data_IF_910753800110
#
_entry.id   IF_910753800110
#
_cell.length_a   1.000
_cell.length_b   1.000
_cell.length_c   1.000
_cell.angle_alpha   90.00
_cell.angle_beta   90.00
_cell.angle_gamma   90.00
#
_symmetry.space_group_name_H-M   'P 1'
#
loop_
_entity.id
_entity.type
_entity.pdbx_description
1 polymer ?
#
# COMPACT_ATOMS: atom_id res chain seq x y z
N UNK A 1 -11.76 44.19 62.61
CA UNK A 1 -12.38 42.94 63.04
C UNK A 1 -12.68 42.37 61.86
N UNK A 2 -12.21 41.11 62.22
CA UNK A 2 -12.58 39.69 61.11
C UNK A 2 -12.51 39.41 60.36
N UNK A 3 -12.05 39.14 58.99
CA UNK A 3 -11.86 38.72 57.86
C UNK A 3 -10.85 37.41 57.74
N UNK A 4 -11.04 36.30 58.61
CA UNK A 4 -9.77 35.28 58.82
C UNK A 4 -10.95 34.02 59.19
N UNK A 5 -11.56 33.41 57.50
CA UNK A 5 -12.13 32.26 57.69
C UNK A 5 -12.57 31.97 56.10
N UNK A 6 -11.73 31.62 55.31
CA UNK A 6 -12.29 30.19 54.32
C UNK A 6 -10.88 29.76 53.85
N UNK A 7 -9.23 29.62 54.06
CA UNK A 7 -8.40 29.12 54.22
C UNK A 7 -8.62 27.56 54.77
N UNK A 8 -9.41 27.18 55.71
CA UNK A 8 -9.11 26.13 56.19
C UNK A 8 -10.23 24.36 55.61
N UNK A 9 -10.85 25.13 54.61
CA UNK A 9 -11.60 24.03 53.92
C UNK A 9 -10.95 23.64 52.37
N UNK A 10 -9.95 24.26 52.12
CA UNK A 10 -9.51 24.07 50.89
C UNK A 10 -8.20 23.11 51.00
N UNK A 11 -7.40 22.61 52.20
CA UNK A 11 -6.66 22.17 52.66
C UNK A 11 -7.10 20.47 52.50
N UNK A 12 -8.39 19.71 53.07
CA UNK A 12 -9.02 18.62 52.96
C UNK A 12 -9.29 17.92 51.63
N UNK A 13 -9.28 18.21 50.79
CA UNK A 13 -9.91 17.66 49.26
C UNK A 13 -8.35 17.27 48.83
N UNK A 14 -6.79 17.66 49.31
CA UNK A 14 -5.91 17.16 48.65
C UNK A 14 -5.06 15.85 49.11
N UNK A 15 -5.92 15.26 49.86
CA UNK A 15 -5.38 14.18 50.87
C UNK A 15 -6.28 12.50 50.33
N UNK A 16 -7.25 12.82 49.18
CA UNK A 16 -7.29 11.78 48.55
C UNK A 16 -7.04 10.60 47.83
N UNK A 17 -5.97 10.52 46.83
CA UNK A 17 -5.51 9.98 45.38
C UNK A 17 -4.30 9.28 46.72
N UNK A 18 -4.55 8.03 47.71
CA UNK A 18 -3.28 7.42 48.13
C UNK A 18 -2.88 6.33 46.71
N UNK A 19 -1.67 6.00 46.54
CA UNK A 19 -1.03 5.45 45.61
C UNK A 19 -1.90 4.10 45.86
N UNK A 20 -1.99 3.55 44.50
CA UNK A 20 -2.78 1.94 44.14
C UNK A 20 -1.93 1.30 45.03
N UNK A 21 -2.67 0.42 45.94
CA UNK A 21 -2.23 -0.60 46.78
C UNK A 21 -1.81 -1.81 45.08
N UNK A 22 -0.39 -2.37 44.79
CA UNK A 22 -0.15 -3.74 44.38
C UNK A 22 0.26 -4.43 44.90
N UNK A 23 -0.43 -5.67 44.73
CA UNK A 23 0.44 -6.51 45.49
C UNK A 23 1.07 -7.73 44.84
N UNK A 24 0.66 -7.28 43.50
CA UNK A 24 1.72 -8.43 42.78
C UNK A 24 2.31 -7.24 41.22
N UNK A 25 3.30 -6.75 41.13
CA UNK A 25 3.45 -5.58 40.52
C UNK A 25 3.92 -6.35 39.29
N UNK A 26 3.91 -7.42 38.84
CA UNK A 26 4.41 -7.89 37.75
C UNK A 26 3.40 -8.43 36.61
N UNK A 27 2.39 -9.43 37.62
CA UNK A 27 1.20 -9.28 36.92
C UNK A 27 0.75 -8.10 36.88
N UNK A 28 0.34 -7.27 37.64
CA UNK A 28 -0.44 -5.83 37.00
C UNK A 28 0.08 -4.99 35.84
N UNK A 29 1.28 -5.10 36.04
CA UNK A 29 2.00 -4.41 34.83
C UNK A 29 1.68 -5.20 33.14
N UNK A 30 1.34 -6.53 33.68
CA UNK A 30 0.35 -6.82 32.25
C UNK A 30 -0.91 -6.92 32.08
N UNK A 31 -1.84 -6.18 33.04
CA UNK A 31 -3.05 -6.30 33.01
C UNK A 31 -3.12 -5.09 31.54
N UNK A 32 -3.82 -5.28 30.95
CA UNK A 32 -4.37 -4.34 29.89
C UNK A 32 -5.96 -3.30 30.44
N UNK A 33 -5.63 -2.24 29.66
CA UNK A 33 -6.77 -1.44 30.21
C UNK A 33 -6.87 -1.12 31.69
N UNK A 34 -5.73 -1.05 32.74
CA UNK A 34 -5.17 -0.44 33.71
C UNK A 34 -5.20 0.49 33.51
N UNK A 35 -5.15 2.22 34.76
CA UNK A 35 -4.56 3.36 34.64
C UNK A 35 -3.05 3.43 33.89
N UNK A 36 -2.79 4.07 33.55
CA UNK A 36 -1.56 4.92 33.33
C UNK A 36 -0.86 4.94 34.96
N UNK A 37 -1.03 5.45 35.41
CA UNK A 37 -0.77 5.46 37.07
C UNK A 37 -0.62 3.74 37.89
N UNK A 38 -1.28 3.06 37.34
CA UNK A 38 -1.13 1.85 37.85
C UNK A 38 0.12 1.38 37.02
N UNK A 39 0.56 1.22 35.94
CA UNK A 39 1.33 0.95 34.96
C UNK A 39 2.72 1.62 35.63
N UNK A 40 2.79 2.40 35.67
CA UNK A 40 3.76 3.12 35.98
C UNK A 40 4.39 2.90 37.80
N UNK A 41 2.93 2.79 38.31
CA UNK A 41 3.55 2.51 40.01
C UNK A 41 4.07 1.17 39.94
N UNK A 42 3.45 0.34 39.60
CA UNK A 42 3.96 -1.50 39.15
C UNK A 42 5.35 -1.28 38.68
N UNK A 43 5.78 -0.42 37.44
CA UNK A 43 6.88 -0.52 37.37
C UNK A 43 8.00 0.30 38.07
N UNK A 44 8.00 1.28 38.87
CA UNK A 44 8.58 1.90 40.11
C UNK A 44 8.58 0.80 41.19
N UNK A 45 8.08 -0.64 41.48
CA UNK A 45 8.23 -1.69 42.37
C UNK A 45 8.81 -2.63 41.93
N UNK A 46 8.84 -2.78 40.64
CA UNK A 46 9.53 -3.52 40.04
C UNK A 46 10.79 -3.09 39.81
N UNK A 47 11.30 -1.85 39.48
CA UNK A 47 12.33 -1.10 39.93
C UNK A 47 13.19 -1.38 41.07
N UNK A 48 12.47 -1.57 42.33
CA UNK A 48 13.16 -1.59 43.47
C UNK A 48 12.96 -2.83 43.64
N UNK A 49 12.47 -3.59 43.46
CA UNK A 49 12.25 -5.35 43.87
C UNK A 49 13.47 -6.09 43.00
N UNK A 50 13.34 -6.18 41.76
CA UNK A 50 13.85 -6.67 40.66
C UNK A 50 15.69 -6.02 40.01
N UNK A 51 14.96 -4.96 39.51
CA UNK A 51 15.68 -3.79 38.75
C UNK A 51 15.81 -3.92 37.44
N UNK A 52 16.12 -2.84 36.29
CA UNK A 52 16.10 -3.01 35.39
C UNK A 52 17.11 -4.40 34.61
N UNK A 53 17.83 -4.76 35.28
CA UNK A 53 18.83 -5.91 34.76
C UNK A 53 18.08 -7.10 34.87
N UNK A 54 16.72 -7.10 35.49
CA UNK A 54 15.68 -8.86 35.16
C UNK A 54 15.58 -8.66 33.70
N UNK A 55 15.52 -9.82 33.17
CA UNK A 55 15.31 -10.34 32.00
C UNK A 55 13.72 -10.10 31.43
N UNK A 56 13.10 -10.59 32.66
CA UNK A 56 11.76 -10.87 32.63
C UNK A 56 10.92 -9.70 32.77
N UNK A 57 11.25 -8.63 33.81
CA UNK A 57 11.18 -7.21 33.40
C UNK A 57 11.48 -6.48 32.40
N UNK A 58 12.51 -6.64 31.81
CA UNK A 58 12.88 -6.18 30.33
C UNK A 58 11.54 -6.88 29.47
N UNK A 59 11.52 -7.49 29.27
CA UNK A 59 10.49 -8.56 28.21
C UNK A 59 9.30 -7.82 28.34
N UNK A 60 8.73 -7.64 29.62
CA UNK A 60 7.38 -7.00 30.28
C UNK A 60 7.57 -5.44 29.37
N UNK A 61 8.42 -5.07 29.49
CA UNK A 61 8.51 -3.55 29.08
C UNK A 61 8.63 -3.51 27.80
N UNK A 62 9.29 -4.38 26.87
CA UNK A 62 9.46 -4.42 25.50
C UNK A 62 7.60 -4.49 24.87
N UNK A 63 6.94 -5.49 25.98
CA UNK A 63 5.68 -6.01 25.35
C UNK A 63 5.02 -4.67 25.41
N UNK A 64 4.81 -3.78 26.53
CA UNK A 64 3.86 -2.36 26.69
C UNK A 64 4.11 -1.33 26.13
N UNK A 65 5.28 -1.15 25.36
CA UNK A 65 5.97 -0.07 24.40
C UNK A 65 5.11 -0.69 23.05
N UNK A 66 4.83 -2.22 22.51
CA UNK A 66 4.42 -2.58 21.15
C UNK A 66 2.77 -3.29 21.39
N UNK A 67 2.82 -3.84 22.44
CA UNK A 67 1.45 -4.42 22.39
C UNK A 67 -0.16 -3.19 22.63
N UNK A 68 -1.35 -3.36 21.46
CA UNK A 68 -2.20 -2.53 22.16
C UNK A 68 -2.92 -2.66 23.34
N UNK A 69 -3.51 -1.44 24.13
CA UNK A 69 -4.37 -1.47 25.30
C UNK A 69 -3.63 -0.98 26.76
N UNK A 70 -2.03 -0.75 26.13
CA UNK A 70 -1.53 0.43 27.13
C UNK A 70 -1.20 1.89 26.71
N UNK A 71 -1.46 2.49 27.57
CA UNK A 71 -1.53 3.73 27.44
C UNK A 71 -0.38 4.22 26.87
N UNK A 72 -0.20 5.56 26.11
CA UNK A 72 0.41 6.17 25.76
C UNK A 72 1.85 6.40 26.77
N UNK A 73 1.48 6.98 27.80
CA UNK A 73 2.35 7.09 29.21
C UNK A 73 3.13 6.45 29.68
N UNK A 74 2.46 4.82 29.48
CA UNK A 74 3.20 3.43 30.35
C UNK A 74 4.08 3.35 28.89
N UNK A 75 3.72 3.34 28.13
CA UNK A 75 4.42 3.12 26.82
C UNK A 75 6.26 4.32 27.08
N UNK A 76 5.32 5.19 27.43
CA UNK A 76 6.84 6.14 27.50
C UNK A 76 7.74 5.91 28.49
N UNK A 77 7.28 5.68 29.67
CA UNK A 77 7.60 5.20 30.85
C UNK A 77 8.46 3.81 30.50
N UNK A 78 8.21 3.09 30.10
CA UNK A 78 8.83 1.48 29.93
C UNK A 78 10.08 1.95 28.61
N UNK A 79 9.31 2.71 27.49
CA UNK A 79 10.84 3.17 26.46
C UNK A 79 11.85 3.41 27.54
N UNK A 80 11.53 4.81 28.37
CA UNK A 80 12.86 5.58 29.16
C UNK A 80 13.76 4.75 29.82
N UNK A 81 12.72 4.12 30.67
CA UNK A 81 13.73 2.49 31.47
C UNK A 81 14.87 1.94 30.93
N UNK A 82 14.30 0.98 29.46
CA UNK A 82 14.82 0.84 28.28
C UNK A 82 16.04 1.49 27.68
N UNK A 83 15.91 2.71 27.82
CA UNK A 83 16.82 3.45 27.05
C UNK A 83 17.77 4.38 27.89
N UNK A 84 17.26 4.09 29.04
CA UNK A 84 18.49 4.35 30.52
C UNK A 84 19.27 2.80 30.21
N UNK A 85 18.97 2.00 30.50
CA UNK A 85 19.52 0.73 30.24
C UNK A 85 20.13 0.31 29.49
N UNK A 86 19.51 0.30 28.52
CA UNK A 86 20.89 -0.04 26.84
C UNK A 86 19.72 0.62 25.70
N UNK A 87 20.98 1.74 25.71
CA UNK A 87 20.64 2.52 24.30
C UNK A 87 20.48 1.86 22.87
N UNK A 88 21.83 1.19 22.86
CA UNK A 88 22.05 0.33 21.33
C UNK A 88 20.93 -0.65 21.28
N UNK A 89 20.32 -1.39 22.33
CA UNK A 89 19.47 -2.23 21.92
C UNK A 89 18.12 -1.55 21.85
N UNK A 90 18.00 -0.41 22.47
CA UNK A 90 16.78 0.18 22.35
C UNK A 90 17.00 0.44 20.85
N UNK A 91 17.59 0.92 20.12
CA UNK A 91 17.76 1.88 18.68
C UNK A 91 17.57 0.53 18.09
N UNK A 92 18.12 -0.33 18.20
CA UNK A 92 17.86 -1.49 17.54
C UNK A 92 16.54 -2.19 17.27
N UNK A 93 15.85 -2.05 18.83
CA UNK A 93 14.73 -2.56 18.21
C UNK A 93 13.85 -1.37 17.99
N UNK A 94 13.89 -0.15 17.79
CA UNK A 94 13.16 0.87 16.89
C UNK A 94 12.94 0.51 15.68
N UNK A 95 14.66 0.39 15.34
CA UNK A 95 14.70 0.41 13.87
C UNK A 95 14.35 -0.67 13.16
N UNK A 96 13.69 -1.77 13.86
CA UNK A 96 12.88 -3.25 13.55
C UNK A 96 11.46 -2.56 13.55
N UNK A 97 11.03 -2.21 14.99
CA UNK A 97 9.49 -1.91 15.15
C UNK A 97 9.12 -0.21 14.26
N UNK A 98 9.70 0.46 14.20
CA UNK A 98 9.05 1.98 13.54
C UNK A 98 8.61 1.83 12.19
N UNK A 99 9.46 1.35 11.36
CA UNK A 99 8.71 1.30 9.84
C UNK A 99 7.26 -0.15 10.13
N UNK A 100 7.08 -0.50 11.40
CA UNK A 100 5.73 -1.31 10.60
C UNK A 100 4.60 -1.24 11.88
N UNK A 101 4.74 0.56 12.14
CA UNK A 101 3.99 0.91 13.41
C UNK A 101 2.80 1.62 12.60
N UNK A 102 1.51 1.00 12.71
CA UNK A 102 0.56 2.09 12.26
C UNK A 102 0.53 3.40 13.00
N UNK A 103 -0.17 4.15 12.38
CA UNK A 103 -0.40 5.19 12.52
C UNK A 103 -1.44 5.82 14.06
N UNK A 104 -1.37 6.43 14.78
CA UNK A 104 -1.63 6.53 16.23
C UNK A 104 -0.79 7.39 16.82
N UNK A 105 -1.37 8.44 17.64
CA UNK A 105 -1.22 9.03 18.94
C UNK A 105 0.67 8.62 19.54
N UNK A 106 1.02 7.72 19.75
CA UNK A 106 2.16 6.64 20.26
C UNK A 106 3.17 6.74 18.83
N UNK A 107 2.74 6.69 18.22
CA UNK A 107 3.51 6.61 16.87
C UNK A 107 4.33 8.46 16.79
N UNK A 108 3.23 9.23 16.86
CA UNK A 108 3.69 10.58 17.02
C UNK A 108 4.46 11.08 17.89
N UNK A 109 4.16 10.60 19.41
CA UNK A 109 5.17 10.68 20.28
C UNK A 109 6.60 9.82 20.57
N UNK A 110 6.68 8.83 19.67
CA UNK A 110 7.92 8.21 19.20
C UNK A 110 8.54 9.25 18.86
N UNK A 111 8.19 9.54 17.81
CA UNK A 111 8.70 10.51 16.63
C UNK A 111 9.74 11.84 16.96
N UNK A 112 8.31 12.29 18.26
CA UNK A 112 8.39 13.66 18.73
C UNK A 112 9.75 12.88 19.93
N UNK A 113 9.90 11.93 20.98
CA UNK A 113 11.11 11.55 21.23
C UNK A 113 11.99 11.40 20.59
N UNK A 114 11.92 10.37 19.49
CA UNK A 114 13.09 10.49 18.77
C UNK A 114 14.11 11.56 17.98
N UNK A 115 12.99 12.88 17.60
CA UNK A 115 13.69 14.31 17.44
C UNK A 115 13.93 14.85 19.18
N UNK A 116 13.45 14.75 20.02
CA UNK A 116 14.06 15.61 21.24
C UNK A 116 15.08 14.98 21.63
N UNK A 117 15.56 13.66 21.96
CA UNK A 117 16.44 13.04 22.29
C UNK A 117 18.03 12.93 20.81
N UNK A 118 17.98 13.61 19.88
CA UNK A 118 18.67 13.83 18.59
C UNK A 118 18.80 12.49 17.81
N UNK A 119 18.53 11.10 17.94
CA UNK A 119 18.66 9.79 17.68
C UNK A 119 19.07 9.70 16.56
N UNK A 120 19.82 10.32 15.64
CA UNK A 120 20.30 10.56 13.93
C UNK A 120 20.55 8.70 13.59
N UNK A 121 20.61 8.15 14.06
CA UNK A 121 20.51 6.71 13.51
C UNK A 121 19.36 6.12 13.68
N UNK A 122 18.32 6.55 13.78
CA UNK A 122 17.21 6.01 13.54
C UNK A 122 16.90 7.09 11.90
N UNK A 123 17.24 7.36 11.66
CA UNK A 123 16.59 8.29 10.28
C UNK A 123 16.61 7.44 9.30
N UNK A 124 16.78 5.95 8.54
CA UNK A 124 16.34 5.04 8.17
C UNK A 124 15.01 4.69 8.05
N UNK A 125 14.61 4.42 9.38
CA UNK A 125 14.04 3.50 10.27
C UNK A 125 12.90 4.89 9.93
N UNK A 126 12.78 6.09 10.18
CA UNK A 126 11.76 7.43 10.19
C UNK A 126 11.31 6.94 8.86
N UNK A 127 12.56 7.10 7.57
CA UNK A 127 12.38 7.25 5.84
C UNK A 127 11.37 5.91 5.44
N UNK A 128 11.59 4.22 6.35
CA UNK A 128 11.00 3.38 5.90
C UNK A 128 9.81 3.49 6.85
N UNK A 129 9.65 4.18 7.39
CA UNK A 129 8.21 3.98 8.28
C UNK A 129 7.18 5.03 7.26
N UNK A 130 7.45 6.76 6.81
CA UNK A 130 7.44 7.27 6.31
C UNK A 130 6.96 6.93 4.89
N UNK A 131 7.99 5.80 3.97
CA UNK A 131 7.41 5.56 2.64
C UNK A 131 6.31 4.82 2.64
N UNK A 132 5.72 4.09 3.97
CA UNK A 132 4.25 3.65 4.36
C UNK A 132 3.36 4.43 3.47
N UNK A 133 2.82 4.04 2.58
CA UNK A 133 1.22 4.96 2.72
C UNK A 133 0.30 4.63 4.00
N UNK A 134 -0.33 6.23 4.25
CA UNK A 134 -1.11 5.80 5.29
C UNK A 134 -2.83 6.59 4.90
N UNK A 135 -3.43 5.74 4.86
CA UNK A 135 -5.20 6.39 4.54
C UNK A 135 -5.30 7.30 5.12
N UNK A 136 -5.06 7.87 6.76
CA UNK A 136 -5.22 8.60 6.99
C UNK A 136 -4.91 10.24 6.83
N UNK A 137 -3.78 10.15 6.51
CA UNK A 137 -3.26 11.22 6.36
C UNK A 137 -3.39 12.38 5.02
N UNK A 138 -3.88 13.20 5.46
CA UNK A 138 -3.97 13.96 3.68
C UNK A 138 -2.83 14.18 2.99
N UNK A 139 -1.79 14.91 3.97
CA UNK A 139 -0.75 15.33 3.23
C UNK A 139 0.51 14.41 3.49
N UNK A 140 1.83 14.55 2.87
CA UNK A 140 3.23 14.51 3.49
C UNK A 140 3.60 14.93 4.81
N UNK A 141 3.42 16.44 4.73
CA UNK A 141 3.68 17.51 5.67
C UNK A 141 3.49 16.95 7.06
N UNK A 142 1.86 16.42 7.23
CA UNK A 142 1.64 15.90 8.55
C UNK A 142 1.78 14.69 8.77
N UNK A 143 3.08 14.28 8.51
CA UNK A 143 3.66 12.70 9.09
C UNK A 143 4.49 12.80 9.90
N UNK A 144 4.24 12.44 11.24
CA UNK A 144 5.23 12.47 12.24
C UNK A 144 6.48 12.08 12.07
N UNK A 145 6.99 11.52 10.90
CA UNK A 145 8.07 10.76 10.59
C UNK A 145 9.16 12.09 10.00
N UNK A 146 8.41 13.00 9.08
CA UNK A 146 8.62 14.06 8.13
C UNK A 146 8.81 14.88 9.58
N UNK A 147 7.94 15.32 9.86
CA UNK A 147 8.33 16.44 10.77
C UNK A 147 9.25 15.82 11.66
N UNK A 148 9.26 14.59 12.34
CA UNK A 148 10.68 13.95 13.05
C UNK A 148 12.17 14.46 11.91
N UNK A 149 12.15 13.88 10.71
CA UNK A 149 13.33 14.35 10.15
C UNK A 149 13.36 15.88 9.81
N UNK A 150 12.52 16.63 9.42
CA UNK A 150 12.77 18.14 9.39
C UNK A 150 13.08 18.79 10.60
N UNK A 151 12.67 18.49 11.28
CA UNK A 151 13.33 18.99 12.80
C UNK A 151 14.93 18.55 13.01
N UNK A 152 15.44 17.16 12.63
CA UNK A 152 16.69 17.13 12.62
C UNK A 152 17.52 17.50 11.38
N UNK A 153 16.84 17.66 10.30
CA UNK A 153 18.07 17.97 9.40
C UNK A 153 17.56 19.08 8.27
N UNK A 154 16.43 19.87 8.61
CA UNK A 154 16.17 20.74 7.46
C UNK A 154 15.48 20.11 6.54
N UNK A 155 14.38 21.21 5.60
CA UNK A 155 13.46 20.57 4.69
C UNK A 155 13.77 20.52 3.46
N UNK A 156 15.37 21.16 3.51
CA UNK A 156 15.84 21.03 2.12
C UNK A 156 16.88 20.20 2.22
N UNK A 157 17.02 19.33 3.48
CA UNK A 157 18.20 18.40 3.12
C UNK A 157 17.64 17.23 3.00
N UNK A 158 16.13 17.24 3.74
CA UNK A 158 15.81 16.01 3.20
C UNK A 158 15.26 14.73 1.75
N UNK A 159 15.11 15.54 0.66
CA UNK A 159 15.35 15.03 -0.42
C UNK A 159 16.15 14.17 -0.87
N UNK A 160 17.45 15.23 -0.35
CA UNK A 160 19.19 14.45 -0.10
C UNK A 160 19.21 13.30 1.06
N UNK A 161 18.92 13.52 1.46
CA UNK A 161 18.49 12.48 2.88
C UNK A 161 17.99 11.27 2.17
N UNK A 162 16.88 11.08 2.00
CA UNK A 162 16.31 9.89 1.43
C UNK A 162 17.24 9.11 0.18
N UNK A 163 17.39 10.37 -1.00
CA UNK A 163 18.04 10.08 -2.02
C UNK A 163 19.78 9.35 -1.86
N UNK A 164 20.34 9.44 -1.05
CA UNK A 164 21.95 9.44 -0.41
C UNK A 164 21.46 7.54 0.34
N UNK A 165 20.61 7.60 0.99
CA UNK A 165 20.35 6.53 2.13
C UNK A 165 19.48 5.34 0.63
N UNK A 166 19.18 5.69 -0.39
CA UNK A 166 18.66 4.27 -1.24
C UNK A 166 19.86 4.01 -2.34
N UNK A 167 20.60 4.88 -2.40
CA UNK A 167 21.98 4.76 -3.23
C UNK A 167 22.97 4.11 -2.54
N UNK A 168 23.11 4.49 -0.82
CA UNK A 168 24.15 3.61 -0.13
C UNK A 168 23.33 2.27 0.67
N UNK A 169 22.12 2.19 0.27
CA UNK A 169 21.38 1.00 0.88
C UNK A 169 22.08 -0.41 0.30
N UNK A 170 22.69 -1.62 0.69
CA UNK A 170 23.28 -2.80 0.44
C UNK A 170 22.10 -3.15 -0.51
N UNK A 171 23.08 -3.36 -1.57
CA UNK A 171 22.53 -4.03 -2.74
C UNK A 171 21.35 -5.64 -2.52
N UNK A 172 22.20 -6.50 -1.70
CA UNK A 172 21.02 -7.64 -1.84
C UNK A 172 20.24 -8.25 -0.25
N UNK A 173 20.12 -7.27 0.68
CA UNK A 173 19.25 -7.54 1.76
C UNK A 173 18.25 -6.41 2.01
N UNK A 174 18.39 -5.36 1.55
CA UNK A 174 17.54 -3.92 1.35
C UNK A 174 17.17 -3.08 0.03
N UNK A 175 17.17 -4.34 -0.43
CA UNK A 175 15.62 -3.96 -1.66
C UNK A 175 14.69 -3.20 -1.61
N UNK A 176 13.83 -4.03 -0.63
CA UNK A 176 12.61 -3.35 -0.12
C UNK A 176 12.52 -1.95 0.57
N UNK A 177 13.91 -1.83 1.34
CA UNK A 177 14.42 -0.01 1.69
C UNK A 177 13.97 0.78 0.49
N UNK A 178 14.99 0.43 -0.48
CA UNK A 178 15.01 0.91 -1.82
C UNK A 178 14.35 1.60 -2.54
N UNK A 179 13.55 0.27 -2.43
CA UNK A 179 12.17 0.64 -2.97
C UNK A 179 11.28 1.51 -2.62
N UNK A 180 11.09 1.34 -1.25
CA UNK A 180 10.27 2.66 -0.81
C UNK A 180 10.98 3.62 -0.23
N UNK A 181 11.98 3.77 -0.70
CA UNK A 181 13.06 5.62 -0.94
C UNK A 181 12.18 5.94 -2.25
N UNK A 182 12.36 4.75 -3.37
CA UNK A 182 12.10 5.55 -4.79
C UNK A 182 10.54 5.97 -4.84
N UNK A 183 9.35 5.35 -4.37
CA UNK A 183 7.90 5.57 -3.83
C UNK A 183 8.17 7.10 -3.52
N UNK A 184 8.72 6.83 -2.28
CA UNK A 184 8.97 8.04 -1.35
C UNK A 184 9.18 9.81 -2.40
N UNK A 185 10.38 9.38 -2.95
CA UNK A 185 10.82 10.46 -3.47
C UNK A 185 9.70 10.57 -4.98
N UNK A 186 9.11 9.49 -5.43
CA UNK A 186 8.07 9.70 -6.24
C UNK A 186 7.23 11.14 -5.50
N UNK A 187 6.50 10.76 -4.83
CA UNK A 187 5.56 10.98 -3.74
C UNK A 187 5.99 12.71 -3.73
N UNK A 188 7.21 12.68 -3.15
CA UNK A 188 7.72 14.19 -2.64
C UNK A 188 8.08 15.71 -4.56
N UNK A 189 7.50 14.86 -5.56
CA UNK A 189 7.67 15.10 -6.74
C UNK A 189 9.34 15.19 -7.56
N UNK A 190 9.98 14.51 -6.99
CA UNK A 190 11.14 14.27 -7.47
C UNK A 190 11.35 13.45 -8.41
N UNK A 191 10.76 13.13 -9.36
CA UNK A 191 10.63 12.03 -10.30
C UNK A 191 11.91 12.63 -11.53
N UNK A 192 12.21 14.02 -11.48
CA UNK A 192 12.88 14.48 -12.73
C UNK A 192 14.40 13.90 -12.27
N UNK A 193 14.57 14.10 -11.30
CA UNK A 193 16.01 13.67 -9.96
C UNK A 193 16.40 12.52 -10.32
N UNK A 194 15.17 11.02 -10.50
CA UNK A 194 14.78 10.04 -10.77
C UNK A 194 15.78 9.45 -11.56
N UNK A 195 14.80 10.24 -12.84
CA UNK A 195 15.20 9.69 -14.45
C UNK A 195 16.79 10.27 -14.43
N UNK A 196 17.50 11.72 -14.45
CA UNK A 196 18.98 11.73 -14.25
C UNK A 196 19.69 10.89 -13.56
N UNK A 197 19.20 10.27 -12.80
CA UNK A 197 20.22 9.15 -11.82
C UNK A 197 20.19 7.97 -12.94
N UNK A 198 19.15 7.73 -13.49
CA UNK A 198 18.98 6.48 -14.67
C UNK A 198 19.66 7.06 -15.43
N UNK A 199 19.46 7.83 -16.24
CA UNK A 199 20.62 8.52 -17.42
C UNK A 199 21.76 8.49 -17.43
N UNK A 200 22.25 9.01 -16.10
CA UNK A 200 23.46 9.82 -15.76
C UNK A 200 24.45 8.44 -15.28
N UNK A 201 23.97 7.75 -14.73
CA UNK A 201 24.91 6.59 -13.66
C UNK A 201 24.64 5.30 -14.71
N UNK A 202 25.86 4.66 -14.23
CA UNK A 202 26.31 3.43 -14.91
C UNK A 202 26.50 2.79 -13.58
N UNK A 203 25.10 1.80 -13.23
CA UNK A 203 25.38 1.06 -12.49
C UNK A 203 26.15 -0.41 -12.11
N UNK A 204 26.29 -1.03 -11.55
CA UNK A 204 27.07 -2.57 -11.27
C UNK A 204 25.97 -3.39 -11.92
N UNK A 205 26.43 -4.31 -12.59
CA UNK A 205 25.63 -5.67 -13.29
C UNK A 205 25.15 -6.39 -11.97
N UNK A 206 25.20 -6.65 -10.63
CA UNK A 206 24.48 -6.86 -9.63
C UNK A 206 23.55 -6.30 -9.04
N UNK A 207 23.58 -5.17 -9.10
CA UNK A 207 22.26 -4.12 -9.11
C UNK A 207 21.66 -4.37 -9.92
N UNK A 208 20.68 -5.09 -9.29
CA UNK A 208 19.41 -5.65 -10.26
C UNK A 208 18.01 -4.62 -9.81
N UNK A 209 18.07 -3.21 -8.80
CA UNK A 209 17.07 -2.66 -8.52
C UNK A 209 17.05 -1.42 -9.99
N UNK A 210 18.52 -1.15 -9.70
CA UNK A 210 18.56 -0.07 -10.60
C UNK A 210 18.94 -0.65 -11.98
N UNK A 211 19.20 -1.29 -12.46
CA UNK A 211 19.15 -1.80 -13.81
C UNK A 211 18.03 -2.39 -14.82
N UNK A 212 17.17 -2.95 -13.61
CA UNK A 212 15.35 -3.06 -14.10
C UNK A 212 14.93 -2.09 -14.37
N UNK A 213 15.36 -0.88 -13.38
CA UNK A 213 14.41 0.63 -13.79
C UNK A 213 14.93 1.04 -14.94
N UNK A 214 16.29 1.09 -14.92
CA UNK A 214 17.16 1.44 -16.41
C UNK A 214 16.77 0.90 -17.38
N UNK A 215 16.45 -0.79 -17.75
CA UNK A 215 15.83 -1.28 -18.44
C UNK A 215 14.49 -0.99 -18.81
N UNK A 216 13.70 -0.44 -18.15
CA UNK A 216 12.14 0.09 -18.25
C UNK A 216 12.16 1.17 -19.13
N UNK A 217 13.19 1.87 -18.53
CA UNK A 217 13.26 3.19 -18.97
C UNK A 217 13.56 3.50 -20.18
N UNK A 218 14.73 2.41 -20.58
CA UNK A 218 15.48 2.56 -22.23
C UNK A 218 14.35 1.96 -22.91
N UNK A 219 13.84 0.70 -22.69
CA UNK A 219 13.36 0.26 -23.82
C UNK A 219 11.51 0.16 -23.54
N UNK A 220 11.20 0.68 -22.60
CA UNK A 220 9.41 1.23 -22.53
C UNK A 220 9.36 2.50 -22.38
N UNK A 221 10.39 3.36 -22.14
CA UNK A 221 10.16 4.59 -21.34
C UNK A 221 9.18 4.47 -20.30
N UNK A 222 9.25 3.99 -19.62
CA UNK A 222 8.23 3.58 -18.37
C UNK A 222 9.37 3.73 -17.07
N UNK A 223 8.86 4.86 -16.37
CA UNK A 223 9.58 4.79 -14.86
C UNK A 223 8.29 4.52 -13.66
N UNK A 224 8.76 3.58 -13.54
CA UNK A 224 7.50 2.64 -12.55
C UNK A 224 7.41 3.90 -10.76
N UNK A 225 6.17 3.61 -10.48
CA UNK A 225 6.47 5.04 -9.28
C UNK A 225 6.07 3.81 -8.13
N UNK A 226 5.52 2.45 -8.25
CA UNK A 226 5.19 2.33 -7.57
C UNK A 226 5.79 0.67 -7.10
N UNK A 227 6.12 0.20 -6.21
CA UNK A 227 6.41 -1.13 -5.54
C UNK A 227 6.17 -2.27 -6.47
N UNK A 228 4.89 -2.18 -6.68
CA UNK A 228 4.25 -3.08 -7.61
C UNK A 228 4.65 -3.30 -8.42
N UNK A 229 4.59 -2.20 -9.26
CA UNK A 229 5.35 -2.29 -10.92
C UNK A 229 7.21 -2.38 -11.05
N UNK A 230 7.86 -2.22 -10.12
CA UNK A 230 9.48 -2.79 -10.30
C UNK A 230 9.11 -3.67 -9.78
N UNK A 231 8.19 -4.46 -9.23
CA UNK A 231 7.57 -5.96 -9.02
C UNK A 231 8.03 -6.62 -10.76
N UNK A 232 6.35 -6.12 -11.18
CA UNK A 232 6.59 -6.42 -12.13
C UNK A 232 7.10 -6.12 -13.44
N UNK A 233 8.16 -5.28 -13.30
CA UNK A 233 9.18 -4.85 -14.26
C UNK A 233 10.36 -6.24 -14.22
N UNK A 234 10.82 -6.72 -13.08
CA UNK A 234 11.85 -7.69 -12.70
C UNK A 234 11.30 -9.21 -13.50
N UNK A 235 9.84 -9.13 -12.90
CA UNK A 235 9.61 -10.65 -13.32
C UNK A 235 9.29 -10.55 -15.13
N UNK A 236 8.87 -9.42 -16.29
CA UNK A 236 9.10 -9.15 -17.48
C UNK A 236 10.52 -9.25 -18.08
N UNK A 237 11.27 -8.84 -16.61
CA UNK A 237 12.66 -9.03 -17.42
C UNK A 237 13.10 -10.08 -17.53
N UNK A 238 12.77 -11.29 -17.31
CA UNK A 238 13.34 -12.72 -17.03
C UNK A 238 13.16 -13.21 -18.41
N UNK A 239 14.11 -14.01 -18.94
CA UNK A 239 13.72 -14.51 -20.06
C UNK A 239 12.39 -15.60 -20.44
N UNK A 240 11.64 -15.66 -20.23
CA UNK A 240 10.84 -16.47 -20.26
C UNK A 240 9.54 -15.31 -21.11
N UNK A 241 10.08 -14.24 -20.68
CA UNK A 241 8.97 -12.75 -20.57
C UNK A 241 9.61 -12.01 -21.97
N UNK A 242 10.45 -12.52 -22.41
CA UNK A 242 11.82 -11.26 -23.96
C UNK A 242 10.77 -12.02 -25.38
N UNK A 243 10.03 -12.45 -25.47
CA UNK A 243 9.09 -12.13 -26.28
C UNK A 243 8.00 -10.88 -26.15
N UNK A 244 7.38 -10.87 -24.82
CA UNK A 244 6.37 -10.11 -24.73
C UNK A 244 7.21 -8.59 -24.90
N UNK A 245 8.49 -8.70 -23.65
CA UNK A 245 9.11 -7.51 -23.71
C UNK A 245 9.47 -6.85 -25.03
N UNK A 246 9.94 -7.56 -26.11
CA UNK A 246 10.02 -7.40 -27.29
C UNK A 246 8.84 -6.51 -27.71
N UNK A 247 8.30 -7.17 -28.13
CA UNK A 247 6.80 -6.76 -28.66
C UNK A 247 6.02 -5.64 -27.81
N UNK A 248 6.56 -5.27 -26.18
CA UNK A 248 5.81 -4.29 -25.67
C UNK A 248 7.12 -2.95 -26.37
N UNK A 249 8.00 -3.19 -26.24
CA UNK A 249 9.19 -2.14 -26.44
C UNK A 249 8.43 -1.60 -28.25
N UNK A 250 8.24 -2.08 -29.16
CA UNK A 250 7.61 -1.79 -30.35
C UNK A 250 6.87 -1.22 -30.31
N UNK A 251 5.59 -1.53 -29.81
CA UNK A 251 4.13 -1.14 -29.38
C UNK A 251 4.39 0.10 -28.71
N UNK A 252 4.98 0.45 -27.88
CA UNK A 252 5.69 1.46 -26.90
C UNK A 252 6.16 2.78 -27.70
N UNK A 253 7.31 2.19 -28.37
CA UNK A 253 7.80 3.54 -29.14
C UNK A 253 6.85 3.80 -30.56
N UNK A 254 5.50 3.32 -30.83
CA UNK A 254 5.11 4.36 -31.33
C UNK A 254 3.95 5.27 -30.54
N UNK A 255 4.29 5.73 -29.19
CA UNK A 255 3.84 6.46 -28.70
C UNK A 255 4.58 7.77 -28.36
N UNK A 256 4.07 9.48 -28.25
CA UNK A 256 4.56 10.02 -28.36
C UNK A 256 5.29 10.41 -26.53
N UNK A 257 5.64 11.26 -26.46
CA UNK A 257 6.37 11.14 -24.97
C UNK A 257 5.09 11.26 -23.96
N UNK A 258 4.53 12.20 -24.49
CA UNK A 258 2.69 12.61 -23.35
C UNK A 258 2.18 10.98 -23.57
N UNK A 259 1.44 10.32 -24.19
CA UNK A 259 1.14 9.46 -24.05
C UNK A 259 2.00 8.59 -23.62
N UNK A 260 2.74 8.49 -23.57
CA UNK A 260 3.95 7.48 -22.69
C UNK A 260 4.02 7.61 -21.25
N UNK A 261 4.52 9.20 -20.74
CA UNK A 261 4.41 9.23 -19.61
C UNK A 261 2.92 9.08 -18.99
N UNK A 262 2.06 8.91 -19.25
CA UNK A 262 0.38 8.59 -19.08
C UNK A 262 0.09 7.28 -18.81
N UNK A 263 1.34 6.28 -19.08
CA UNK A 263 1.68 4.65 -19.27
C UNK A 263 2.17 4.26 -18.03
N UNK A 264 1.18 2.98 -17.51
CA UNK A 264 1.67 2.54 -16.26
C UNK A 264 2.17 1.31 -16.33
N UNK A 265 2.70 0.23 -15.83
CA UNK A 265 2.71 -1.34 -15.89
C UNK A 265 1.75 -1.76 -16.43
N UNK A 266 0.69 -1.85 -15.76
CA UNK A 266 -0.81 -2.32 -16.31
C UNK A 266 -1.10 -2.12 -17.48
N UNK A 267 -0.61 -0.95 -18.36
CA UNK A 267 -1.31 -0.53 -19.32
C UNK A 267 -0.25 -1.43 -20.47
N UNK A 268 1.10 -1.48 -20.16
CA UNK A 268 1.90 -2.22 -20.83
C UNK A 268 1.39 -3.92 -21.95
N UNK A 269 0.56 -4.58 -21.24
CA UNK A 269 -0.13 -5.17 -21.92
C UNK A 269 -1.32 -4.95 -23.15
N UNK A 270 -1.95 -3.95 -22.78
CA UNK A 270 -2.97 -3.40 -22.90
C UNK A 270 -2.77 -2.49 -24.58
N UNK A 271 -1.24 -1.72 -24.18
CA UNK A 271 -0.72 -0.92 -25.66
C UNK A 271 -0.36 -2.48 -26.56
N UNK A 272 0.22 -3.75 -26.40
CA UNK A 272 0.47 -4.33 -27.01
C UNK A 272 -0.79 -5.08 -27.67
N UNK A 273 -1.86 -4.69 -27.23
CA UNK A 273 -3.44 -5.20 -27.73
C UNK A 273 -3.73 -4.51 -28.75
N UNK A 274 -3.53 -2.72 -28.47
CA UNK A 274 -3.55 -2.00 -29.28
C UNK A 274 -3.12 -2.02 -30.30
N UNK A 275 -1.91 -2.50 -30.48
CA UNK A 275 -1.32 -2.71 -31.23
C UNK A 275 -1.97 -3.90 -32.59
N UNK A 276 -2.74 -4.69 -32.03
CA UNK A 276 -3.23 -6.05 -33.02
C UNK A 276 -4.36 -5.61 -33.20
N UNK A 277 -5.46 -5.03 -31.92
CA UNK A 277 -6.89 -4.59 -32.36
C UNK A 277 -7.37 -3.02 -32.43
N UNK A 278 -6.38 -2.27 -32.23
CA UNK A 278 -6.87 -0.53 -32.06
C UNK A 278 -6.93 -0.02 -33.61
N UNK A 279 -6.61 -0.74 -34.80
CA UNK A 279 -6.75 -0.05 -35.79
C UNK A 279 -5.58 1.06 -35.95
N UNK A 280 -5.76 1.20 -37.47
CA UNK A 280 -4.52 2.23 -37.89
C UNK A 280 -4.24 3.54 -36.76
N UNK A 281 -5.25 3.97 -36.82
CA UNK A 281 -4.92 5.78 -36.30
C UNK A 281 -5.06 5.24 -34.28
N UNK A 282 -4.48 4.34 -33.47
CA UNK A 282 -5.64 3.78 -32.35
C UNK A 282 -4.06 4.34 -31.79
N UNK A 283 -3.08 4.96 -31.98
CA UNK A 283 -1.70 4.96 -31.38
C UNK A 283 -1.78 6.87 -31.15
N UNK A 284 -2.62 7.30 -32.47
CA UNK A 284 -2.67 8.92 -32.15
C UNK A 284 -3.63 9.81 -31.94
N UNK A 285 -5.08 8.92 -31.43
CA UNK A 285 -6.08 9.66 -31.16
C UNK A 285 -5.68 9.80 -29.19
N UNK A 286 -6.61 11.25 -29.40
CA UNK A 286 -6.09 11.95 -28.20
C UNK A 286 -6.97 11.33 -26.69
N UNK A 287 -6.84 11.70 -25.37
CA UNK A 287 -7.52 11.25 -24.98
C UNK A 287 -8.87 11.21 -24.98
N UNK A 288 -9.25 12.62 -24.89
CA UNK A 288 -10.82 13.27 -25.09
C UNK A 288 -11.38 12.49 -26.12
N UNK A 289 -10.76 11.93 -27.56
CA UNK A 289 -11.65 11.54 -28.67
C UNK A 289 -11.26 9.74 -27.89
N UNK A 290 -10.98 9.12 -27.17
CA UNK A 290 -11.15 7.53 -26.46
C UNK A 290 -12.72 8.11 -25.79
N UNK A 291 -12.15 8.90 -24.82
CA UNK A 291 -13.34 8.72 -23.66
C UNK A 291 -14.63 9.44 -24.01
N UNK A 292 -14.84 10.27 -25.61
CA UNK A 292 -15.89 10.89 -25.99
C UNK A 292 -16.65 9.49 -26.57
N UNK A 293 -16.14 8.45 -27.30
CA UNK A 293 -16.37 7.56 -27.66
C UNK A 293 -16.79 5.93 -26.50
N UNK A 294 -15.63 6.09 -25.71
CA UNK A 294 -16.40 5.28 -24.57
C UNK A 294 -17.74 5.67 -23.79
N UNK A 295 -17.73 7.15 -23.55
CA UNK A 295 -19.29 7.67 -23.15
C UNK A 295 -20.21 7.53 -24.34
N UNK A 296 -19.88 7.31 -25.59
CA UNK A 296 -21.22 7.24 -26.44
C UNK A 296 -21.25 5.60 -26.31
N UNK A 297 -20.56 4.61 -26.09
CA UNK A 297 -20.86 3.77 -26.56
C UNK A 297 -21.66 2.95 -24.80
N UNK A 298 -21.12 3.89 -23.92
CA UNK A 298 -21.64 3.23 -22.41
C UNK A 298 -23.00 3.85 -22.25
N UNK A 299 -23.58 5.21 -22.95
CA UNK A 299 -24.47 5.64 -22.89
C UNK A 299 -25.62 4.79 -22.53
N UNK A 300 -25.91 3.64 -23.92
CA UNK A 300 -27.16 2.88 -23.49
C UNK A 300 -26.53 1.62 -22.83
N UNK A 301 -25.60 1.69 -22.21
CA UNK A 301 -25.55 0.25 -21.27
C UNK A 301 -26.21 0.08 -19.83
N UNK A 302 -26.70 -1.04 -19.29
CA UNK A 302 -27.20 -1.36 -18.42
C UNK A 302 -26.26 -1.10 -17.38
N UNK A 303 -26.58 -0.14 -16.27
CA UNK A 303 -25.28 -0.60 -15.26
C UNK A 303 -26.31 -1.12 -14.43
N UNK A 304 -25.66 -2.41 -13.41
CA UNK A 304 -26.28 -2.64 -12.19
C UNK A 304 -25.40 -1.99 -11.37
N UNK A 305 -25.76 -1.63 -10.13
CA UNK A 305 -25.53 -0.96 -9.39
C UNK A 305 -24.87 -0.93 -8.24
N UNK A 306 -24.71 -0.46 -7.59
CA UNK A 306 -24.46 0.36 -6.46
C UNK A 306 -24.54 -0.73 -5.07
N UNK A 307 -23.16 -1.08 -4.54
CA UNK A 307 -23.70 -1.86 -3.23
C UNK A 307 -24.42 -0.64 -2.42
N UNK A 308 -25.05 -0.81 -1.72
CA UNK A 308 -25.60 -0.12 -0.85
C UNK A 308 -25.07 -0.59 0.58
N UNK A 309 -24.13 0.02 0.60
CA UNK A 309 -23.18 -0.07 1.74
C UNK A 309 -23.88 -0.15 3.10
N UNK A 310 -23.88 -1.51 3.72
CA UNK A 310 -24.71 -1.25 5.34
C UNK A 310 -24.08 -0.15 6.06
N UNK A 311 -24.94 0.16 6.68
CA UNK A 311 -24.04 1.48 8.11
C UNK A 311 -23.86 2.67 7.28
N UNK A 312 -22.89 3.23 7.72
CA UNK A 312 -22.52 4.81 7.75
C UNK A 312 -21.95 5.26 6.35
N UNK A 313 -21.74 3.93 5.55
CA UNK A 313 -20.98 3.69 3.84
C UNK A 313 -21.85 4.25 2.90
N UNK A 314 -21.43 5.37 2.48
CA UNK A 314 -22.59 5.34 1.06
C UNK A 314 -21.61 4.44 0.00
N UNK A 315 -21.26 3.63 -1.22
CA UNK A 315 -20.46 3.27 -1.79
C UNK A 315 -20.93 4.64 -2.99
N UNK A 316 -19.37 4.78 -3.37
CA UNK A 316 -19.15 5.48 -4.27
C UNK A 316 -20.09 5.43 -5.81
N UNK A 317 -20.44 6.13 -6.55
CA UNK A 317 -20.88 5.61 -7.81
C UNK A 317 -19.68 5.51 -9.06
N UNK A 318 -19.85 4.01 -9.48
CA UNK A 318 -18.70 3.52 -10.30
C UNK A 318 -19.14 3.58 -11.76
N UNK A 319 -20.10 4.65 -12.42
CA UNK A 319 -20.57 5.47 -13.24
C UNK A 319 -19.00 5.99 -14.14
N UNK A 320 -18.92 5.48 -15.29
CA UNK A 320 -17.85 6.19 -16.13
C UNK A 320 -18.04 7.79 -16.17
N UNK A 321 -19.11 8.50 -16.20
CA UNK A 321 -19.17 9.56 -16.07
C UNK A 321 -18.70 10.61 -14.38
N UNK A 322 -18.27 9.66 -13.35
CA UNK A 322 -18.10 10.02 -12.46
C UNK A 322 -16.83 10.14 -12.06
N UNK A 323 -15.81 9.27 -13.07
CA UNK A 323 -14.33 9.22 -12.84
C UNK A 323 -13.73 9.37 -14.30
N UNK A 324 -14.56 9.88 -15.44
CA UNK A 324 -14.32 10.29 -16.78
C UNK A 324 -13.04 11.10 -16.35
N UNK A 325 -12.95 12.59 -15.69
CA UNK A 325 -11.84 13.30 -15.57
C UNK A 325 -10.78 13.23 -15.12
N UNK A 326 -10.67 11.54 -14.32
CA UNK A 326 -9.49 11.30 -13.56
C UNK A 326 -8.80 10.45 -14.70
N UNK A 327 -9.41 9.62 -15.49
CA UNK A 327 -9.04 8.61 -16.12
C UNK A 327 -7.59 9.36 -17.11
N UNK A 328 -6.24 8.63 -17.48
CA UNK A 328 -4.93 9.06 -17.73
C UNK A 328 -5.38 8.70 -19.47
N UNK A 329 -4.74 8.79 -20.29
CA UNK A 329 -4.34 7.82 -21.75
C UNK A 329 -4.78 6.62 -21.64
N UNK A 330 -3.90 5.97 -20.68
CA UNK A 330 -3.81 4.48 -20.62
C UNK A 330 -4.83 4.03 -19.97
N UNK A 331 -5.67 4.68 -19.21
CA UNK A 331 -7.25 3.93 -18.79
C UNK A 331 -8.03 4.06 -19.11
N UNK A 332 -7.97 5.30 -20.33
CA UNK A 332 -8.75 5.37 -21.60
C UNK A 332 -8.51 4.06 -22.46
N UNK A 333 -7.53 3.96 -23.15
CA UNK A 333 -7.31 2.80 -23.95
C UNK A 333 -7.84 1.61 -23.35
N UNK A 334 -7.16 1.01 -22.15
CA UNK A 334 -7.85 0.07 -21.01
C UNK A 334 -9.31 -0.15 -21.49
N UNK A 335 -9.75 0.43 -20.83
CA UNK A 335 -11.58 0.40 -20.87
C UNK A 335 -11.63 0.17 -22.66
N UNK A 336 -11.17 0.82 -23.90
CA UNK A 336 -11.40 0.21 -25.37
C UNK A 336 -11.27 -0.69 -25.12
N UNK A 337 -10.53 -1.16 -24.89
CA UNK A 337 -9.90 -2.66 -25.08
C UNK A 337 -10.62 -3.84 -24.61
N UNK A 338 -11.19 -3.06 -23.19
CA UNK A 338 -11.67 -4.01 -22.40
C UNK A 338 -13.61 -4.25 -23.04
N UNK A 339 -13.92 -3.04 -23.80
CA UNK A 339 -14.70 -3.26 -24.56
C UNK A 339 -14.76 -4.70 -25.94
N UNK A 340 -13.91 -3.97 -26.22
CA UNK A 340 -13.20 -4.69 -27.64
C UNK A 340 -13.31 -5.98 -27.27
N UNK A 341 -12.22 -6.50 -26.53
CA UNK A 341 -12.65 -7.92 -25.66
C UNK A 341 -14.04 -8.55 -25.47
N UNK A 342 -14.60 -7.62 -24.63
CA UNK A 342 -16.35 -8.25 -24.23
C UNK A 342 -16.88 -8.33 -25.62
N UNK A 343 -16.83 -7.65 -26.37
CA UNK A 343 -17.42 -7.75 -27.90
C UNK A 343 -17.37 -8.99 -28.59
N UNK A 344 -16.39 -9.90 -28.13
CA UNK A 344 -15.97 -11.09 -29.16
C UNK A 344 -16.54 -12.05 -28.41
N UNK A 345 -17.59 -13.04 -29.25
CA UNK A 345 -18.81 -13.86 -29.20
C UNK A 345 -18.07 -15.00 -27.60
N UNK A 346 -16.71 -15.46 -28.64
CA UNK A 346 -15.84 -16.72 -28.01
C UNK A 346 -15.78 -16.32 -26.47
N UNK A 347 -15.51 -15.21 -26.26
CA UNK A 347 -14.77 -14.33 -24.91
C UNK A 347 -16.03 -14.65 -24.13
N UNK A 348 -16.94 -13.72 -24.65
CA UNK A 348 -18.64 -13.32 -24.18
C UNK A 348 -18.71 -15.05 -23.37
N UNK A 349 -19.15 -16.06 -23.98
CA UNK A 349 -19.75 -17.44 -23.80
C UNK A 349 -19.13 -17.93 -22.85
N UNK A 350 -17.81 -18.04 -23.20
CA UNK A 350 -16.71 -18.13 -21.94
C UNK A 350 -16.72 -17.88 -20.41
N UNK A 351 -17.10 -16.36 -20.49
CA UNK A 351 -17.44 -15.77 -19.50
C UNK A 351 -18.63 -16.14 -18.58
N UNK A 352 -20.07 -15.93 -18.95
CA UNK A 352 -21.07 -16.53 -19.31
C UNK A 352 -21.17 -18.00 -18.80
N UNK A 353 -20.43 -18.82 -19.19
CA UNK A 353 -19.88 -19.87 -18.77
C UNK A 353 -19.26 -20.76 -17.21
N UNK A 354 -18.00 -20.02 -17.04
CA UNK A 354 -17.55 -19.53 -16.12
C UNK A 354 -18.44 -19.19 -15.30
N UNK A 355 -19.05 -17.89 -15.61
CA UNK A 355 -20.05 -17.23 -14.04
C UNK A 355 -21.45 -18.37 -13.73
N UNK A 356 -21.37 -19.46 -14.66
CA UNK A 356 -22.81 -19.90 -14.11
C UNK A 356 -21.84 -20.95 -13.45
N UNK A 357 -20.64 -21.44 -13.35
CA UNK A 357 -20.38 -22.68 -12.76
C UNK A 357 -19.89 -21.81 -11.20
N UNK A 358 -19.31 -20.73 -11.36
CA UNK A 358 -19.80 -20.25 -9.99
C UNK A 358 -20.75 -20.04 -8.91
N UNK A 359 -22.18 -19.34 -10.18
CA UNK A 359 -22.85 -19.37 -9.07
C UNK A 359 -23.59 -21.07 -8.53
N UNK A 360 -23.04 -22.17 -9.43
CA UNK A 360 -23.25 -23.21 -8.60
C UNK A 360 -22.53 -23.55 -7.14
N UNK A 361 -21.76 -23.14 -7.52
CA UNK A 361 -20.10 -23.16 -5.99
C UNK A 361 -20.56 -21.85 -5.32
N UNK A 362 -21.00 -22.34 -4.24
CA UNK A 362 -21.16 -21.44 -3.34
C UNK A 362 -20.51 -21.58 -1.92
N UNK A 363 -18.75 -22.30 -2.00
CA UNK A 363 -18.15 -22.44 -1.36
C UNK A 363 -16.92 -21.15 -1.41
N UNK A 364 -16.86 -20.52 -2.64
CA UNK A 364 -15.86 -19.89 -3.06
C UNK A 364 -15.79 -18.76 -4.43
N UNK A 365 -15.81 -17.66 -4.80
CA UNK A 365 -15.63 -17.21 -5.94
C UNK A 365 -14.85 -17.60 -6.81
N UNK A 366 -15.54 -17.64 -8.20
CA UNK A 366 -14.35 -17.44 -9.25
C UNK A 366 -13.60 -16.81 -10.23
N UNK A 367 -12.54 -16.91 -10.47
CA UNK A 367 -12.00 -15.82 -11.12
C UNK A 367 -10.62 -16.12 -12.12
N UNK A 368 -10.31 -15.33 -12.42
CA UNK A 368 -9.06 -15.29 -13.56
C UNK A 368 -8.53 -14.71 -14.46
N UNK A 369 -7.90 -14.39 -15.68
CA UNK A 369 -7.39 -13.15 -16.28
C UNK A 369 -8.04 -13.61 -17.60
N UNK A 370 -7.91 -12.03 -18.16
CA UNK A 370 -8.41 -11.80 -19.84
C UNK A 370 -7.06 -11.29 -20.54
N UNK A 371 -6.51 -12.63 -21.22
CA UNK A 371 -5.06 -12.14 -22.02
C UNK A 371 -4.82 -12.50 -23.36
N UNK A 372 -3.87 -12.34 -23.96
CA UNK A 372 -4.16 -12.97 -25.27
C UNK A 372 -3.26 -14.10 -25.48
N UNK A 373 -4.27 -14.79 -26.58
CA UNK A 373 -3.15 -15.99 -27.04
C UNK A 373 -1.71 -16.01 -27.89
N UNK A 374 -1.48 -16.72 -28.28
CA UNK A 374 0.52 -16.89 -29.07
C UNK A 374 -0.49 -16.09 -30.48
N UNK A 375 -1.19 -16.31 -30.70
CA UNK A 375 -1.72 -15.73 -32.26
C UNK A 375 -2.50 -14.05 -31.80
N UNK A 376 -2.69 -13.45 -30.72
CA UNK A 376 -2.99 -12.37 -30.16
C UNK A 376 -4.59 -11.96 -29.98
N UNK A 377 -5.18 -13.33 -30.04
CA UNK A 377 -6.56 -13.07 -29.92
C UNK A 377 -7.08 -13.30 -28.58
N UNK A 378 -7.94 -12.63 -28.24
CA UNK A 378 -8.32 -12.55 -26.36
C UNK A 378 -9.21 -14.02 -25.85
N UNK A 379 -8.45 -14.75 -24.94
CA UNK A 379 -8.58 -15.77 -24.51
C UNK A 379 -9.32 -15.17 -22.75
N UNK A 380 -9.49 -16.25 -22.40
CA UNK A 380 -10.45 -16.60 -21.25
C UNK A 380 -9.37 -17.68 -20.21
N UNK A 381 -8.33 -16.80 -19.09
CA UNK A 381 -7.70 -18.51 -18.42
C UNK A 381 -8.11 -18.49 -16.87
N UNK A 382 -8.88 -19.54 -16.65
CA UNK A 382 -9.23 -19.64 -15.36
C UNK A 382 -8.72 -20.16 -14.53
N UNK A 383 -8.61 -19.73 -13.14
CA UNK A 383 -7.74 -19.95 -11.69
C UNK A 383 -8.63 -20.73 -11.20
N UNK A 384 -8.99 -21.58 -10.38
CA UNK A 384 -9.61 -22.36 -9.56
C UNK A 384 -9.01 -21.80 -8.22
N UNK A 385 -9.51 -21.14 -7.12
CA UNK A 385 -9.16 -20.69 -5.82
C UNK A 385 -8.90 -22.31 -5.03
N UNK A 386 -7.68 -21.85 -4.91
CA UNK A 386 -6.86 -23.59 -4.12
C UNK A 386 -7.73 -23.42 -2.76
N UNK A 387 -8.11 -22.29 -2.06
CA UNK A 387 -8.53 -21.75 -0.24
C UNK A 387 -10.16 -21.29 -0.91
N UNK A 388 -10.80 -22.24 -0.01
CA UNK A 388 -12.10 -21.97 -0.19
C UNK A 388 -12.56 -21.41 1.00
N UNK A 389 -13.03 -19.98 1.18
CA UNK A 389 -13.71 -18.95 2.23
C UNK A 389 -15.36 -18.75 1.99
N UNK A 390 -15.95 -19.26 1.96
CA UNK A 390 -17.55 -19.04 1.42
C UNK A 390 -17.49 -18.37 -0.09
N UNK A 391 -18.66 -17.63 -0.49
CA UNK A 391 -18.98 -17.01 -1.53
C UNK A 391 -19.18 -15.68 -1.24
N UNK A 392 -17.61 -15.20 -0.80
CA UNK A 392 -17.32 -13.95 -0.31
C UNK A 392 -16.06 -13.54 -0.27
N UNK A 393 -14.86 -14.04 -1.01
CA UNK A 393 -13.92 -13.85 -1.30
C UNK A 393 -13.34 -14.47 -2.51
N UNK A 394 -12.43 -13.90 -3.31
CA UNK A 394 -12.04 -14.56 -4.21
C UNK A 394 -10.17 -14.48 -3.89
N UNK A 395 -9.52 -15.93 -3.81
CA UNK A 395 -8.32 -16.34 -3.44
C UNK A 395 -7.54 -16.57 -4.22
N UNK A 396 -6.69 -15.58 -5.36
CA UNK A 396 -6.45 -15.89 -6.50
C UNK A 396 -5.20 -16.23 -5.93
N UNK A 397 -4.82 -17.88 -7.19
CA UNK A 397 -3.40 -18.49 -6.90
C UNK A 397 -1.89 -18.17 -7.34
N UNK A 398 -1.28 -18.15 -7.26
CA UNK A 398 0.15 -18.34 -7.86
C UNK A 398 0.55 -18.32 -8.74
N UNK A 399 -0.08 -18.84 -9.62
CA UNK A 399 0.15 -19.58 -11.24
C UNK A 399 -1.24 -17.99 -11.88
N UNK A 400 -2.34 -17.98 -11.41
CA UNK A 400 -2.71 -16.40 -12.00
C UNK A 400 -2.00 -14.88 -11.63
N UNK A 401 -1.38 -15.21 -10.63
CA UNK A 401 -0.24 -14.04 -10.44
C UNK A 401 1.10 -14.03 -11.41
N UNK A 402 1.18 -14.98 -11.73
CA UNK A 402 2.27 -15.42 -12.91
C UNK A 402 1.76 -15.08 -14.39
N UNK A 403 0.82 -15.76 -14.38
CA UNK A 403 -0.19 -15.41 -15.69
C UNK A 403 -0.41 -14.01 -16.00
N UNK A 404 -0.77 -12.94 -15.00
CA UNK A 404 -1.07 -11.67 -14.39
C UNK A 404 0.09 -11.02 -15.58
N UNK A 405 0.96 -11.17 -15.19
CA UNK A 405 2.29 -9.88 -15.58
C UNK A 405 2.08 -9.55 -17.30
N UNK A 406 1.45 -10.48 -18.15
CA UNK A 406 1.07 -10.97 -19.76
C UNK A 406 -0.37 -10.33 -19.81
N UNK A 407 -1.25 -10.37 -18.84
CA UNK A 407 -2.77 -10.47 -19.12
C UNK A 407 -2.98 -8.92 -19.07
N UNK A 408 -4.17 -8.47 -19.96
CA UNK A 408 -4.84 -7.60 -19.88
C UNK A 408 -5.36 -6.97 -18.94
N UNK A 409 -6.19 -7.92 -17.92
CA UNK A 409 -7.08 -7.67 -16.72
C UNK A 409 -7.14 -8.95 -16.01
N UNK A 410 -7.21 -8.52 -15.07
CA UNK A 410 -7.80 -9.45 -14.02
C UNK A 410 -9.46 -9.75 -13.76
N UNK A 411 -10.01 -10.76 -13.12
CA UNK A 411 -11.36 -10.60 -13.18
C UNK A 411 -11.65 -11.75 -12.07
N UNK A 412 -12.69 -11.65 -11.04
CA UNK A 412 -13.38 -12.48 -10.52
C UNK A 412 -15.08 -11.95 -10.65
N UNK A 413 -16.21 -13.17 -10.41
CA UNK A 413 -17.30 -13.10 -10.09
C UNK A 413 -17.69 -12.89 -8.76
N UNK A 414 -19.07 -11.90 -8.83
CA UNK A 414 -20.28 -11.67 -8.08
C UNK A 414 -21.15 -12.17 -8.40
N UNK A 415 -21.14 -13.97 -8.56
CA UNK A 415 -22.52 -14.57 -9.35
C UNK A 415 -23.51 -15.03 -7.93
N UNK A 416 -24.07 -14.14 -7.10
CA UNK A 416 -24.69 -14.35 -6.15
C UNK A 416 -26.37 -14.11 -6.54
N UNK A 417 -26.82 -15.28 -5.79
CA UNK A 417 -28.19 -14.97 -5.80
C UNK A 417 -29.21 -13.43 -5.69
N UNK A 418 -29.62 -12.88 -6.25
CA UNK A 418 -30.48 -11.89 -6.03
C UNK A 418 -31.47 -10.96 -4.69
N UNK A 419 -31.02 -11.86 -3.77
CA UNK A 419 -31.19 -11.14 -2.39
C UNK A 419 -29.78 -11.10 -2.00
N UNK A 420 -28.10 -11.00 -2.42
CA UNK A 420 -27.14 -10.42 -2.12
C UNK A 420 -26.84 -9.43 -3.22
N UNK A 421 -27.79 -8.65 -3.72
CA UNK A 421 -27.67 -7.40 -4.23
C UNK A 421 -26.50 -6.33 -3.84
N UNK A 422 -26.17 -6.81 -2.91
CA UNK A 422 -25.46 -5.47 -1.59
C UNK A 422 -24.11 -5.80 -2.08
N UNK A 423 -24.10 -7.24 -2.70
CA UNK A 423 -22.58 -7.25 -2.89
C UNK A 423 -22.45 -7.61 -4.31
N UNK A 424 -23.11 -7.12 -5.39
CA UNK A 424 -23.09 -6.82 -6.72
C UNK A 424 -21.74 -6.15 -7.23
N UNK A 425 -21.66 -4.71 -6.41
CA UNK A 425 -20.18 -4.20 -7.20
C UNK A 425 -19.04 -4.65 -6.65
N UNK A 426 -17.82 -3.87 -6.63
CA UNK A 426 -16.49 -4.19 -6.00
C UNK A 426 -16.54 -3.76 -4.27
N UNK A 427 -16.25 -4.92 -3.27
CA UNK A 427 -15.96 -4.35 -2.24
C UNK A 427 -14.98 -3.58 -1.31
N UNK A 428 -14.60 -3.36 -0.49
CA UNK A 428 -13.15 -2.99 -0.16
C UNK A 428 -11.87 -3.46 -0.13
N UNK A 429 -12.20 -4.95 -0.39
CA UNK A 429 -10.94 -6.08 -0.82
C UNK A 429 -11.22 -5.93 -1.95
N UNK A 430 -11.35 -6.20 -3.02
CA UNK A 430 -11.49 -5.67 -4.46
C UNK A 430 -10.86 -5.00 -4.72
N UNK A 431 -11.07 -3.54 -4.00
CA UNK A 431 -10.12 -2.45 -3.99
C UNK A 431 -8.88 -2.15 -3.55
N UNK A 432 -9.05 -3.10 -2.23
CA UNK A 432 -7.29 -3.20 -1.76
C UNK A 432 -6.46 -4.02 -2.72
N UNK A 433 -7.25 -5.12 -3.21
CA UNK A 433 -6.06 -6.09 -4.19
C UNK A 433 -5.84 -5.08 -5.56
N UNK A 434 -6.67 -4.40 -6.22
CA UNK A 434 -6.46 -3.29 -7.45
C UNK A 434 -5.11 -2.57 -6.82
N UNK A 435 -5.87 -1.98 -5.57
CA UNK A 435 -4.52 -1.25 -5.25
C UNK A 435 -2.76 -1.81 -4.84
N UNK A 436 -2.85 -3.29 -4.51
CA UNK A 436 -1.79 -3.83 -4.19
C UNK A 436 -1.18 -4.99 -4.85
N UNK A 437 -1.80 -4.91 -5.97
CA UNK A 437 -1.63 -5.59 -7.37
C UNK A 437 -1.24 -4.73 -8.35
N UNK A 438 -1.58 -3.61 -8.39
CA UNK A 438 -1.67 -2.31 -9.39
C UNK A 438 -1.57 -2.90 -11.10
N UNK A 439 -2.62 -4.24 -10.84
CA UNK A 439 -3.40 -4.57 -12.24
C UNK A 439 -5.01 -4.09 -12.41
N UNK A 440 -5.24 -4.37 -13.42
CA UNK A 440 -6.51 -4.08 -14.08
C UNK A 440 -7.23 -4.81 -14.09
N UNK A 441 -8.49 -4.31 -12.55
CA UNK A 441 -9.05 -5.55 -11.57
C UNK A 441 -10.96 -4.90 -12.82
N UNK A 442 -11.32 -6.31 -12.21
CA UNK A 442 -12.54 -6.28 -13.10
C UNK A 442 -13.17 -7.04 -11.75
N UNK A 443 -14.59 -6.63 -11.73
CA UNK A 443 -15.39 -7.70 -10.77
C UNK A 443 -17.02 -7.78 -12.01
N UNK A 444 -17.06 -9.35 -12.21
CA UNK A 444 -18.45 -9.34 -13.50
C UNK A 444 -19.46 -9.65 -11.89
N UNK A 445 -20.40 -8.84 -12.33
CA UNK A 445 -21.90 -8.90 -11.26
C UNK A 445 -22.54 -9.86 -12.37
N UNK A 446 -23.94 -10.96 -12.20
CA UNK A 446 -24.79 -11.50 -12.82
C UNK A 446 -25.66 -11.49 -12.47
#
# INVERSE_FOLDING_TARGET
MNRLLPILFLAQFLLGCGAPTIHNPSTTLMETGRSSRVHIRAMELLDAEVGIEDQDYQKQLHRIIWAPGFSSEAREQALLRLWSFDKEKTIRTLRQRLPRMNSGSWKTQLCEWITAEQIVELHEALISAWANPESLVKTEEERPEYIALRTMYSDDAIADLIFDSMISAKKTWRQGYRTRCWELLHRLNHRARLISLLEQTKFDEDDIFFIDLQKAMNDLGIVPHRREEILWIRELSKPEHKSFWDEAKISLSKLDDARRDAIEMRNVPVVVSLQRHGGENAFSRTREEILNQLETKLKNATHHYETEGGGLFKASSELFRTHKNKLTWGDAITLEILLTALSVPEVKAHLFNYAKRDNLDETTEYGGVIALDKKGRFEILEFEPKIRHHDRRFNASQNMFDAAYTALFHFHFHAQKFRNGNHAGPGFGDKDYADNTRANCLVFTF
#
